data_IF_490021262738
#
_entry.id   IF_490021262738
#
_cell.length_a   1.000
_cell.length_b   1.000
_cell.length_c   1.000
_cell.angle_alpha   90.00
_cell.angle_beta   90.00
_cell.angle_gamma   90.00
#
_symmetry.space_group_name_H-M   'P 1'
#
loop_
_entity.id
_entity.type
_entity.pdbx_description
1 polymer ?
#
# COMPACT_ATOMS: atom_id res chain seq x y z
N UNK A 1 10.76 -30.34 -38.25
CA UNK A 1 10.41 -29.10 -38.41
C UNK A 1 11.42 -28.36 -38.77
N UNK A 2 10.73 -27.70 -40.30
CA UNK A 2 11.51 -26.97 -40.84
C UNK A 2 12.17 -25.40 -40.12
N UNK A 3 13.23 -24.60 -41.24
CA UNK A 3 14.01 -24.04 -40.78
C UNK A 3 12.89 -22.47 -40.44
N UNK A 4 11.46 -22.51 -40.98
CA UNK A 4 10.63 -21.91 -41.05
C UNK A 4 9.73 -22.08 -39.83
N UNK A 5 9.98 -23.23 -39.47
CA UNK A 5 9.05 -23.74 -37.67
C UNK A 5 9.98 -22.75 -36.65
N UNK A 6 11.30 -23.45 -36.74
CA UNK A 6 11.82 -22.97 -35.99
C UNK A 6 12.08 -21.64 -35.27
N UNK A 7 11.79 -20.83 -36.68
CA UNK A 7 12.23 -19.27 -36.46
C UNK A 7 10.92 -18.77 -35.39
N UNK A 8 9.66 -19.50 -36.06
CA UNK A 8 8.43 -19.21 -35.38
C UNK A 8 8.51 -19.89 -33.61
N UNK A 9 8.64 -20.53 -33.64
CA UNK A 9 9.19 -21.33 -32.15
C UNK A 9 10.31 -19.93 -31.52
N UNK A 10 11.24 -19.82 -31.96
CA UNK A 10 12.01 -19.02 -31.69
C UNK A 10 11.64 -17.39 -30.98
N UNK A 11 10.61 -17.06 -31.95
CA UNK A 11 9.77 -16.04 -31.81
C UNK A 11 8.84 -15.57 -30.73
N UNK A 12 8.06 -16.94 -30.91
CA UNK A 12 7.03 -16.77 -29.66
C UNK A 12 7.36 -17.15 -28.42
N UNK A 13 8.71 -17.97 -27.90
CA UNK A 13 9.31 -17.74 -27.20
C UNK A 13 9.91 -16.41 -26.56
N UNK A 14 10.80 -16.15 -27.31
CA UNK A 14 11.23 -15.00 -27.01
C UNK A 14 10.01 -13.71 -26.36
N UNK A 15 8.95 -13.84 -27.92
CA UNK A 15 7.85 -12.45 -27.66
C UNK A 15 7.09 -13.01 -25.89
N UNK A 16 7.16 -13.91 -25.64
CA UNK A 16 6.96 -14.21 -23.84
C UNK A 16 7.27 -14.19 -22.80
N UNK A 17 8.61 -14.08 -23.04
CA UNK A 17 9.98 -13.84 -22.27
C UNK A 17 10.01 -12.20 -22.14
N UNK A 18 9.87 -12.01 -22.88
CA UNK A 18 9.57 -10.54 -22.84
C UNK A 18 8.86 -9.59 -22.59
N UNK A 19 7.27 -10.66 -22.62
CA UNK A 19 5.78 -10.32 -22.02
C UNK A 19 6.08 -10.31 -20.63
N UNK A 20 6.70 -11.14 -20.34
CA UNK A 20 6.70 -11.72 -18.51
C UNK A 20 8.01 -10.43 -17.89
N UNK A 21 8.94 -10.05 -18.51
CA UNK A 21 9.54 -9.78 -17.69
C UNK A 21 9.51 -8.28 -18.03
N UNK A 22 7.69 -7.61 -18.79
CA UNK A 22 7.73 -6.31 -18.93
C UNK A 22 6.91 -6.15 -17.64
N UNK A 23 6.06 -7.18 -17.31
CA UNK A 23 5.60 -7.20 -16.46
C UNK A 23 5.86 -6.00 -15.21
N UNK A 24 4.71 -4.81 -14.82
CA UNK A 24 5.44 -3.87 -14.27
C UNK A 24 5.41 -4.86 -12.65
N UNK A 25 6.24 -5.23 -12.09
CA UNK A 25 6.32 -5.79 -10.52
C UNK A 25 5.76 -4.89 -9.48
N UNK A 26 4.67 -5.07 -8.90
CA UNK A 26 3.98 -4.41 -8.08
C UNK A 26 4.79 -4.66 -6.52
N UNK A 27 5.50 -3.22 -6.50
CA UNK A 27 6.90 -3.54 -5.32
C UNK A 27 6.07 -4.32 -4.21
N UNK A 28 5.07 -4.95 -4.14
CA UNK A 28 4.08 -5.48 -2.88
C UNK A 28 3.70 -6.63 -3.84
N UNK A 29 3.04 -6.97 -2.21
CA UNK A 29 2.22 -8.72 -2.20
C UNK A 29 0.96 -7.96 -1.98
N UNK A 30 0.47 -7.82 -1.14
CA UNK A 30 -0.50 -7.48 -0.43
C UNK A 30 -0.76 -6.14 0.53
N UNK A 31 -2.12 -5.35 0.47
CA UNK A 31 -2.24 -4.30 1.69
C UNK A 31 -2.52 -4.71 3.14
N UNK A 32 -2.02 -4.46 4.35
CA UNK A 32 -2.49 -4.38 5.54
C UNK A 32 -3.75 -3.43 5.54
N UNK A 33 -4.76 -3.56 5.58
CA UNK A 33 -5.43 -2.66 6.23
C UNK A 33 -5.73 -2.57 8.15
N UNK A 34 -4.94 -1.75 8.86
CA UNK A 34 -4.33 -1.59 10.25
C UNK A 34 -5.67 -0.98 11.10
N UNK A 35 -6.45 -1.18 11.69
CA UNK A 35 -6.91 -0.13 12.72
C UNK A 35 -6.62 -0.31 13.99
N UNK A 36 -6.18 0.91 15.06
CA UNK A 36 -5.99 0.88 16.37
C UNK A 36 -7.02 0.92 17.41
N UNK A 37 -7.00 0.46 18.44
CA UNK A 37 -8.23 0.85 19.80
C UNK A 37 -8.15 1.88 20.41
N UNK A 38 -8.55 3.05 20.08
CA UNK A 38 -7.83 4.43 20.65
C UNK A 38 -7.66 4.37 22.49
N UNK A 39 -8.47 3.39 22.66
CA UNK A 39 -8.54 4.01 24.36
C UNK A 39 -6.98 2.78 25.19
N UNK A 40 -6.81 2.04 23.99
CA UNK A 40 -5.71 1.53 24.65
C UNK A 40 -4.29 1.86 24.51
N UNK A 41 -4.59 3.08 22.78
CA UNK A 41 -3.15 3.66 22.41
C UNK A 41 -3.16 5.00 23.70
N UNK A 42 -4.23 5.29 23.96
CA UNK A 42 -3.99 6.86 24.38
C UNK A 42 -4.04 6.32 25.97
N UNK A 43 -4.06 5.14 26.43
CA UNK A 43 -3.37 4.86 27.76
C UNK A 43 -2.22 4.89 27.96
N UNK A 44 -1.19 4.69 27.02
CA UNK A 44 0.07 4.91 26.90
C UNK A 44 0.84 5.67 26.18
N UNK A 45 -0.03 6.38 25.40
CA UNK A 45 0.54 8.02 24.96
C UNK A 45 -0.56 8.96 24.70
N UNK A 46 -0.67 9.77 25.55
CA UNK A 46 -1.70 10.82 26.32
C UNK A 46 -2.08 11.96 25.33
N UNK A 47 -0.82 12.05 24.51
CA UNK A 47 -1.42 12.91 23.38
C UNK A 47 -1.04 13.08 22.04
N UNK A 48 -1.86 13.32 21.07
CA UNK A 48 -3.19 14.02 21.25
C UNK A 48 -4.30 12.87 21.21
N UNK A 49 -5.04 12.72 22.51
CA UNK A 49 -6.28 12.05 22.43
C UNK A 49 -7.43 12.68 23.23
N UNK A 50 -8.78 12.19 22.49
CA UNK A 50 -9.81 12.74 22.30
C UNK A 50 -10.95 11.80 23.62
N UNK A 51 -11.43 12.56 24.29
CA UNK A 51 -12.20 11.69 25.19
C UNK A 51 -13.56 12.57 25.70
N UNK A 52 -14.53 11.14 25.38
CA UNK A 52 -14.73 10.22 24.63
C UNK A 52 -14.31 10.47 23.03
N UNK A 53 -13.70 9.32 22.74
CA UNK A 53 -12.96 9.39 21.21
C UNK A 53 -14.72 9.01 20.41
N UNK A 54 -14.40 9.53 19.18
CA UNK A 54 -15.46 9.20 18.10
C UNK A 54 -15.77 8.42 17.76
N UNK A 55 -14.46 7.02 17.52
CA UNK A 55 -14.64 5.73 16.57
C UNK A 55 -13.70 5.29 17.79
N UNK A 56 -14.06 3.62 18.66
CA UNK A 56 -12.83 2.95 19.15
C UNK A 56 -12.19 2.10 18.70
N UNK A 57 -12.38 2.15 17.13
CA UNK A 57 -11.16 1.65 16.39
C UNK A 57 -10.95 3.13 14.83
N UNK A 58 -10.12 3.12 15.09
CA UNK A 58 -9.57 4.20 13.69
C UNK A 58 -8.30 3.79 12.94
N UNK A 59 -8.41 4.33 11.61
CA UNK A 59 -7.61 3.64 10.70
C UNK A 59 -6.17 4.05 11.42
N UNK A 60 -4.77 3.02 11.21
CA UNK A 60 -3.98 3.17 11.95
C UNK A 60 -2.69 3.39 10.62
N UNK A 61 -2.88 2.24 9.41
CA UNK A 61 -2.71 2.90 7.88
C UNK A 61 -3.16 1.76 6.87
N UNK A 62 -2.45 1.92 5.82
CA UNK A 62 -2.76 1.05 4.72
C UNK A 62 -1.47 0.87 4.32
N UNK A 63 -0.77 -0.46 4.57
CA UNK A 63 0.90 -1.21 4.15
C UNK A 63 0.83 -1.58 3.08
N UNK A 64 1.69 -1.28 2.36
CA UNK A 64 1.92 -2.46 1.18
C UNK A 64 3.08 -3.39 2.14
N UNK A 65 2.55 -4.59 1.90
CA UNK A 65 3.56 -5.50 2.30
C UNK A 65 3.67 -6.80 2.00
N UNK A 66 4.45 -7.53 1.86
CA UNK A 66 5.50 -8.74 1.28
C UNK A 66 5.02 -10.02 2.08
N UNK A 67 4.61 -11.09 1.45
CA UNK A 67 4.46 -12.14 1.31
C UNK A 67 5.50 -13.17 2.26
N UNK A 68 7.27 -12.63 1.77
CA UNK A 68 8.65 -12.68 2.23
C UNK A 68 9.36 -11.75 2.44
N UNK A 69 10.21 -12.01 3.11
CA UNK A 69 11.13 -10.78 2.66
C UNK A 69 10.35 -9.57 3.61
N UNK A 70 11.49 -8.39 2.96
CA UNK A 70 10.64 -7.22 4.29
C UNK A 70 9.73 -6.39 2.97
N UNK A 71 9.06 -5.63 4.00
CA UNK A 71 7.64 -4.75 3.41
C UNK A 71 8.43 -3.36 2.93
N UNK A 72 7.98 -2.69 1.86
CA UNK A 72 8.51 -1.82 0.93
C UNK A 72 8.20 -0.55 2.32
N UNK A 73 9.05 0.27 1.97
CA UNK A 73 8.98 1.69 2.96
C UNK A 73 9.82 2.64 2.25
N UNK A 74 9.32 3.69 1.94
CA UNK A 74 10.08 5.31 1.74
C UNK A 74 10.13 5.01 0.30
N UNK A 75 9.16 4.51 -0.52
CA UNK A 75 9.90 3.88 -1.86
C UNK A 75 9.67 5.82 -2.80
N UNK A 76 9.26 6.60 -2.21
CA UNK A 76 9.26 8.01 -2.67
C UNK A 76 9.73 9.15 -1.60
N UNK A 77 10.14 10.09 -1.93
CA UNK A 77 10.82 11.21 -0.80
C UNK A 77 9.92 12.44 -1.06
N UNK A 78 8.52 12.22 -2.77
CA UNK A 78 7.84 13.28 -2.37
C UNK A 78 6.53 13.70 -1.48
N UNK A 79 6.62 14.55 -0.99
CA UNK A 79 5.57 15.11 0.29
C UNK A 79 4.25 15.06 -0.30
N UNK A 80 3.50 14.53 0.58
CA UNK A 80 1.70 14.44 0.58
C UNK A 80 1.30 15.90 0.28
N UNK A 81 0.56 16.10 -0.86
CA UNK A 81 -0.07 17.13 -1.67
C UNK A 81 -1.51 17.27 -0.65
N UNK A 82 -1.08 18.10 0.21
CA UNK A 82 -2.64 18.55 1.46
C UNK A 82 -3.46 18.90 0.59
N UNK A 83 -3.65 19.85 -0.86
CA UNK A 83 -4.72 19.95 -1.65
C UNK A 83 -5.51 18.91 -1.85
N UNK A 84 -4.77 17.89 -2.33
CA UNK A 84 -5.87 16.35 -2.98
C UNK A 84 -6.34 16.00 -1.81
N UNK A 85 -6.69 15.99 -0.65
CA UNK A 85 -6.92 15.31 0.25
C UNK A 85 -8.19 16.65 1.16
N UNK A 86 -7.98 17.41 1.00
CA UNK A 86 -9.24 18.87 1.09
C UNK A 86 -10.84 18.22 1.39
N UNK A 87 -10.75 17.17 -0.09
CA UNK A 87 -12.32 16.90 -0.05
C UNK A 87 -12.81 15.57 1.22
N UNK A 88 -11.84 14.97 1.79
CA UNK A 88 -11.96 13.93 2.70
C UNK A 88 -11.61 14.17 3.79
N UNK A 89 -10.67 15.70 4.06
CA UNK A 89 -9.96 15.72 5.11
C UNK A 89 -11.03 16.03 6.70
N UNK A 90 -12.02 16.17 6.62
CA UNK A 90 -13.35 16.15 7.71
C UNK A 90 -13.51 14.42 8.13
N UNK A 91 -12.95 13.76 7.15
CA UNK A 91 -13.78 12.73 7.46
C UNK A 91 -12.40 12.06 7.94
N UNK A 92 -11.09 12.30 7.70
CA UNK A 92 -9.79 11.89 7.57
C UNK A 92 -10.20 12.24 9.72
N UNK A 93 -10.25 13.10 10.21
CA UNK A 93 -10.32 13.71 11.62
C UNK A 93 -11.00 12.82 12.57
N UNK A 94 -12.24 12.28 11.63
CA UNK A 94 -12.72 11.38 12.35
C UNK A 94 -12.06 9.66 12.27
N UNK A 95 -12.18 9.43 11.41
CA UNK A 95 -11.53 8.24 10.70
C UNK A 95 -10.01 7.64 11.53
N UNK A 96 -9.28 8.89 10.78
CA UNK A 96 -7.61 8.31 10.87
C UNK A 96 -7.15 9.44 11.71
N UNK A 97 -7.46 10.07 13.23
CA UNK A 97 -6.78 10.90 13.90
C UNK A 97 -5.59 10.03 14.48
N UNK A 98 -4.64 11.26 14.67
CA UNK A 98 -3.49 11.10 15.28
C UNK A 98 -4.07 10.98 16.56
N UNK A 99 -3.53 9.93 17.37
CA UNK A 99 -4.02 9.50 18.47
C UNK A 99 -2.59 8.28 19.21
#
# INVERSE_FOLDING_TARGET
MGITGMIYIVTMVFSLIVLILSSSTVGYDYFQFTQQYQPAVCKYNPTPCKDPTDKLFTVHGLWPSNLNGPHPENCTKTPVNSHRIKNIQAQLEIIWPNV
#
